data_IF_930700512785
#
_entry.id   IF_930700512785
#
_cell.length_a   1.000
_cell.length_b   1.000
_cell.length_c   1.000
_cell.angle_alpha   90.00
_cell.angle_beta   90.00
_cell.angle_gamma   90.00
#
_symmetry.space_group_name_H-M   'P 1'
#
loop_
_entity.id
_entity.type
_entity.pdbx_description
1 polymer ?
#
# COMPACT_ATOMS: atom_id res chain seq x y z
N UNK A 1 -17.65 -3.08 5.37
CA UNK A 1 -16.87 -3.54 6.26
C UNK A 1 -15.26 -3.19 5.40
N UNK A 2 -14.27 -2.17 5.42
CA UNK A 2 -13.28 -2.47 4.85
C UNK A 2 -12.35 -3.92 4.75
N UNK A 3 -11.97 -3.73 3.29
CA UNK A 3 -11.19 -5.54 3.44
C UNK A 3 -9.70 -5.01 3.15
N UNK A 4 -9.55 -3.95 2.96
CA UNK A 4 -7.78 -3.44 3.09
C UNK A 4 -7.73 -1.97 3.68
N UNK A 5 -6.53 -1.89 4.55
CA UNK A 5 -5.96 -1.07 5.11
C UNK A 5 -4.37 -0.96 4.61
N UNK A 6 -4.38 0.33 3.34
CA UNK A 6 -3.40 0.56 2.57
C UNK A 6 -2.63 1.80 3.83
N UNK A 7 -1.26 1.15 4.45
CA UNK A 7 -0.52 2.12 4.88
C UNK A 7 0.17 2.84 4.35
N UNK A 8 0.45 4.10 4.13
CA UNK A 8 1.29 4.71 3.26
C UNK A 8 2.37 5.60 4.07
N UNK A 9 3.66 5.22 4.78
CA UNK A 9 4.78 5.85 4.96
C UNK A 9 5.38 7.15 4.38
N UNK A 10 5.03 8.42 5.06
CA UNK A 10 5.54 9.73 4.24
C UNK A 10 6.17 10.49 4.60
N UNK A 11 7.52 10.57 3.83
CA UNK A 11 8.75 11.44 4.35
C UNK A 11 9.31 12.35 3.83
N UNK A 12 9.34 13.41 2.77
CA UNK A 12 9.69 14.21 1.72
C UNK A 12 9.64 13.61 0.64
N UNK A 13 8.06 13.06 0.35
CA UNK A 13 8.03 12.85 -0.73
C UNK A 13 6.98 13.19 -1.55
N UNK A 14 7.07 14.46 -1.91
CA UNK A 14 5.72 15.76 -2.77
C UNK A 14 6.31 15.52 -4.76
N UNK A 15 7.48 14.88 -4.45
CA UNK A 15 7.55 14.62 -5.81
C UNK A 15 6.92 13.21 -6.64
N UNK A 16 6.42 12.21 -5.58
CA UNK A 16 5.66 11.26 -6.12
C UNK A 16 4.26 11.15 -5.51
N UNK A 17 4.41 11.92 -4.61
CA UNK A 17 3.50 11.65 -3.33
C UNK A 17 1.56 11.62 -4.03
N UNK A 18 1.93 12.12 -5.51
CA UNK A 18 0.39 12.54 -5.70
C UNK A 18 -0.14 11.46 -6.54
N UNK A 19 1.07 11.07 -7.40
CA UNK A 19 0.74 9.62 -8.26
C UNK A 19 0.82 8.42 -7.77
N UNK A 20 1.24 8.32 -6.69
CA UNK A 20 1.21 7.17 -5.68
C UNK A 20 -0.18 7.18 -5.62
N UNK A 21 -0.61 8.18 -4.62
CA UNK A 21 -1.89 8.26 -3.86
C UNK A 21 -3.17 7.82 -5.26
N UNK A 22 -2.87 8.49 -6.22
CA UNK A 22 -3.86 8.51 -7.55
C UNK A 22 -4.28 6.60 -7.95
N UNK A 23 -2.84 6.32 -8.05
CA UNK A 23 -2.71 4.54 -7.95
C UNK A 23 -3.62 3.98 -6.94
N UNK A 24 -3.21 4.29 -5.64
CA UNK A 24 -4.23 3.20 -4.61
C UNK A 24 -5.61 3.92 -5.11
N UNK A 25 -6.10 5.17 -5.26
CA UNK A 25 -7.62 5.35 -4.66
C UNK A 25 -8.20 5.37 -6.12
N UNK A 26 -7.60 4.58 -6.80
CA UNK A 26 -7.91 3.88 -8.17
C UNK A 26 -8.22 2.56 -8.17
N UNK A 27 -8.19 1.93 -7.46
CA UNK A 27 -7.66 0.60 -7.29
C UNK A 27 -9.40 -0.09 -7.62
N UNK A 28 -9.39 -0.84 -8.27
CA UNK A 28 -10.72 -1.79 -8.49
C UNK A 28 -11.53 -2.04 -7.34
N UNK A 29 -10.79 -2.54 -6.27
CA UNK A 29 -10.97 -3.05 -5.01
C UNK A 29 -11.55 -1.63 -4.39
N UNK A 30 -12.87 -1.29 -3.91
CA UNK A 30 -13.46 -0.20 -4.00
C UNK A 30 -13.23 -0.21 -2.21
N UNK A 31 -13.72 -1.44 -1.42
CA UNK A 31 -13.96 -1.49 -0.14
C UNK A 31 -12.71 -1.20 0.56
N UNK A 32 -11.54 -0.30 0.77
CA UNK A 32 -10.47 -0.07 1.06
C UNK A 32 -10.63 1.21 1.85
N UNK A 33 -9.32 1.31 2.86
CA UNK A 33 -9.01 2.58 3.61
C UNK A 33 -7.61 2.50 3.06
N UNK A 34 -7.33 4.06 3.38
CA UNK A 34 -5.54 4.58 2.95
C UNK A 34 -5.65 5.55 4.21
N UNK A 35 -4.48 4.85 4.94
CA UNK A 35 -3.51 5.29 6.08
C UNK A 35 -2.48 6.24 5.56
N UNK A 36 -2.29 7.42 5.41
CA UNK A 36 -1.21 7.74 5.18
C UNK A 36 -0.63 8.83 6.06
N UNK A 37 0.75 8.15 6.34
CA UNK A 37 0.84 8.89 8.22
C UNK A 37 2.27 9.81 7.84
N UNK A 38 1.86 10.78 7.88
CA UNK A 38 3.26 12.16 7.64
C UNK A 38 4.68 12.13 8.53
N UNK A 39 5.42 11.40 7.98
CA UNK A 39 6.82 11.60 9.22
C UNK A 39 7.38 12.48 9.38
N UNK A 40 6.90 13.48 9.87
CA UNK A 40 7.86 15.09 9.83
C UNK A 40 8.09 15.55 8.57
N UNK A 41 7.29 15.43 7.50
CA UNK A 41 8.14 16.22 6.40
C UNK A 41 8.48 17.35 6.11
N UNK A 42 9.66 18.23 5.80
CA UNK A 42 9.53 19.47 5.41
C UNK A 42 9.47 20.09 4.19
N UNK A 43 8.63 19.34 3.55
CA UNK A 43 8.37 19.33 2.00
C UNK A 43 6.59 19.94 1.78
N UNK A 44 6.08 19.74 0.95
CA UNK A 44 4.82 20.39 0.73
C UNK A 44 4.12 18.81 0.84
N UNK A 45 4.70 17.51 0.94
CA UNK A 45 3.66 16.23 1.37
C UNK A 45 2.80 16.75 2.19
N UNK A 46 2.53 17.56 3.36
CA UNK A 46 1.32 17.21 4.40
C UNK A 46 0.26 18.22 3.60
N UNK A 47 0.91 18.91 2.54
CA UNK A 47 -0.28 19.79 1.86
C UNK A 47 -0.96 18.82 0.86
N UNK A 48 -0.38 18.01 0.18
CA UNK A 48 -0.75 16.75 -0.91
C UNK A 48 -1.94 16.56 -0.17
N UNK A 49 -1.59 15.57 1.23
CA UNK A 49 -2.15 14.90 1.69
C UNK A 49 -3.75 15.30 2.29
N UNK A 50 -3.62 16.86 2.62
CA UNK A 50 -4.80 17.22 3.46
C UNK A 50 -6.00 17.93 2.14
N UNK A 51 -5.17 17.69 0.90
CA UNK A 51 -5.56 17.75 -0.89
C UNK A 51 -6.55 16.63 -1.04
N UNK A 52 -6.19 15.42 -0.70
CA UNK A 52 -6.66 14.29 -1.10
C UNK A 52 -7.43 13.90 -0.03
N UNK A 53 -7.49 14.41 1.47
CA UNK A 53 -8.12 13.59 2.26
C UNK A 53 -9.47 14.49 2.42
N UNK A 54 -9.72 15.76 1.48
CA UNK A 54 -10.70 16.57 1.56
C UNK A 54 -11.44 15.87 0.21
N UNK A 55 -10.62 15.37 -0.63
CA UNK A 55 -11.48 14.92 -1.87
C UNK A 55 -11.96 13.41 -2.03
N UNK A 56 -11.45 12.12 -1.13
CA UNK A 56 -11.62 10.82 -0.86
C UNK A 56 -12.27 10.58 0.65
N UNK A 57 -13.25 9.97 0.94
CA UNK A 57 -13.53 9.77 2.27
C UNK A 57 -12.86 8.74 2.78
N UNK A 58 -12.35 7.76 1.47
CA UNK A 58 -11.11 6.59 2.26
C UNK A 58 -9.83 7.21 2.76
N UNK A 59 -9.91 8.12 2.49
CA UNK A 59 -7.95 8.95 3.52
C UNK A 59 -8.82 9.03 4.84
N UNK A 60 -7.67 8.34 5.65
CA UNK A 60 -6.88 9.05 6.70
C UNK A 60 -5.31 9.32 6.82
N UNK A 61 -5.28 10.84 7.54
CA UNK A 61 -3.81 11.29 7.48
C UNK A 61 -3.62 11.96 8.81
N UNK A 62 -2.36 10.70 9.44
CA UNK A 62 -1.86 10.89 10.36
C UNK A 62 -0.65 12.36 10.62
N UNK A 63 -0.28 13.48 10.93
CA UNK A 63 1.29 13.33 11.61
C UNK A 63 1.58 13.32 12.58
N UNK A 64 3.10 12.89 12.79
CA UNK A 64 3.64 13.01 13.42
C UNK A 64 5.27 13.30 13.49
N UNK A 65 5.75 13.29 14.53
CA UNK A 65 7.30 13.94 14.93
C UNK A 65 8.05 12.86 13.77
N UNK A 66 8.97 12.88 13.28
CA UNK A 66 9.75 12.24 12.88
C UNK A 66 10.23 10.73 13.60
N UNK A 67 9.82 9.80 13.12
CA UNK A 67 10.66 8.78 13.98
C UNK A 67 10.98 7.34 12.79
N UNK A 68 11.10 7.62 11.87
CA UNK A 68 11.69 6.51 10.87
C UNK A 68 10.19 5.90 9.75
N UNK A 69 10.40 4.84 8.98
CA UNK A 69 9.44 4.57 8.19
C UNK A 69 9.24 3.39 9.26
N UNK A 70 9.66 2.41 10.05
CA UNK A 70 8.74 1.57 10.40
C UNK A 70 8.07 2.36 12.06
N UNK A 71 8.52 3.36 12.52
CA UNK A 71 7.79 4.22 13.50
C UNK A 71 5.97 4.57 12.58
N UNK A 72 6.54 5.25 11.55
CA UNK A 72 4.98 5.65 10.81
C UNK A 72 4.36 4.46 10.29
N UNK A 73 5.15 3.67 9.86
CA UNK A 73 3.90 2.16 9.32
C UNK A 73 3.06 1.08 10.88
N UNK A 74 4.11 1.32 11.52
CA UNK A 74 3.41 1.02 13.17
C UNK A 74 2.11 1.82 13.36
N UNK A 75 2.32 3.38 13.28
CA UNK A 75 1.43 4.12 13.43
C UNK A 75 0.01 3.83 12.84
N UNK A 76 0.59 3.59 11.75
CA UNK A 76 -0.85 3.44 10.43
C UNK A 76 -1.28 2.04 11.32
N UNK A 77 -0.28 1.05 11.38
CA UNK A 77 -1.21 -0.20 11.76
C UNK A 77 -1.78 0.06 12.76
N UNK A 78 -1.24 0.90 13.96
CA UNK A 78 -2.05 0.86 15.20
C UNK A 78 -3.83 1.83 14.42
N UNK A 79 -4.10 2.12 13.54
CA UNK A 79 -5.24 3.15 12.65
C UNK A 79 -6.06 1.92 11.89
N UNK A 80 -5.45 0.67 11.50
CA UNK A 80 -6.30 -0.17 10.53
C UNK A 80 -7.52 -0.69 10.50
N UNK A 81 -8.42 -0.61 9.90
CA UNK A 81 -9.94 -1.58 10.72
C UNK A 81 -10.22 -1.92 9.63
N UNK A 82 -8.86 -2.52 8.37
CA UNK A 82 -9.71 -3.52 7.35
C UNK A 82 -8.91 -4.96 7.72
N UNK A 83 -10.03 -5.94 7.02
CA UNK A 83 -9.61 -7.21 7.24
C UNK A 83 -8.20 -7.75 6.89
N UNK A 84 -7.47 -6.88 5.98
CA UNK A 84 -6.11 -7.54 5.30
C UNK A 84 -5.18 -6.03 5.79
N UNK A 85 -3.93 -5.57 5.63
CA UNK A 85 -3.44 -4.35 5.59
C UNK A 85 -2.17 -4.95 5.02
N UNK A 86 -1.98 -3.90 3.53
CA UNK A 86 -1.17 -3.77 3.18
C UNK A 86 0.11 -2.43 3.01
N UNK A 87 1.03 -2.51 3.26
CA UNK A 87 2.02 -1.27 3.42
C UNK A 87 2.75 -1.45 1.89
N UNK A 88 2.93 -0.28 1.94
CA UNK A 88 2.88 0.64 0.24
C UNK A 88 3.70 1.69 0.48
N UNK A 89 4.70 2.01 0.09
CA UNK A 89 6.27 2.96 -0.25
C UNK A 89 5.20 4.10 -1.09
N UNK A 90 5.80 5.74 -0.85
CA UNK A 90 4.87 6.80 -1.05
C UNK A 90 5.21 7.30 -1.99
N UNK A 91 6.79 6.31 -2.93
CA UNK A 91 6.92 6.45 -4.53
C UNK A 91 7.05 5.08 -5.48
N UNK A 92 6.13 4.28 -4.83
CA UNK A 92 5.70 3.20 -5.67
C UNK A 92 4.66 3.46 -6.06
N UNK A 93 4.24 2.69 -7.32
CA UNK A 93 3.01 2.65 -8.02
C UNK A 93 2.39 1.53 -8.45
N UNK A 94 0.81 1.16 -8.05
CA UNK A 94 0.07 0.07 -8.09
C UNK A 94 -0.59 0.34 -8.93
N UNK A 95 -0.70 -1.43 -9.72
CA UNK A 95 -1.68 -1.39 -10.68
C UNK A 95 -2.92 -1.56 -10.29
N UNK A 96 -3.69 -1.60 -11.39
CA UNK A 96 -5.31 -0.98 -11.21
C UNK A 96 -6.10 -1.95 -9.93
N UNK A 97 -5.60 -3.44 -10.59
CA UNK A 97 -6.50 -4.50 -9.97
C UNK A 97 -5.36 -5.00 -8.53
N UNK A 98 -4.55 -4.69 -8.31
CA UNK A 98 -3.65 -5.26 -7.51
C UNK A 98 -4.16 -5.72 -5.99
N UNK A 99 -4.79 -5.35 -5.57
CA UNK A 99 -5.49 -5.27 -4.38
C UNK A 99 -6.46 -5.79 -4.76
N UNK A 100 -7.54 -5.97 -5.43
CA UNK A 100 -8.67 -7.03 -5.68
C UNK A 100 -8.13 -8.44 -5.40
N UNK A 101 -6.63 -8.72 -6.95
CA UNK A 101 -6.08 -9.58 -7.17
C UNK A 101 -5.83 -10.54 -5.82
N UNK A 102 -5.10 -9.42 -5.51
CA UNK A 102 -4.13 -10.01 -3.71
C UNK A 102 -5.13 -10.37 -2.46
N UNK A 103 -6.81 -9.87 -2.70
CA UNK A 103 -8.07 -9.95 -1.46
C UNK A 103 -8.01 -11.38 -2.09
N UNK A 104 -8.72 -11.42 -2.91
CA UNK A 104 -9.43 -12.63 -3.51
C UNK A 104 -8.75 -13.82 -3.15
N UNK A 105 -7.33 -14.11 -3.92
CA UNK A 105 -5.92 -14.72 -3.65
C UNK A 105 -6.24 -15.47 -2.17
N UNK A 106 -6.21 -14.43 -1.50
CA UNK A 106 -5.75 -14.44 0.23
C UNK A 106 -7.30 -15.13 0.77
N UNK A 107 -8.34 -14.77 0.32
CA UNK A 107 -9.81 -15.41 0.76
C UNK A 107 -9.61 -16.45 0.05
N UNK A 108 -9.50 -16.90 -1.06
CA UNK A 108 -9.39 -18.02 -2.33
C UNK A 108 -8.72 -19.32 -0.91
N UNK A 109 -7.97 -19.12 -0.79
CA UNK A 109 -6.18 -19.81 -0.21
C UNK A 109 -6.47 -19.92 1.41
N UNK A 110 -7.45 -18.94 2.02
CA UNK A 110 -7.58 -19.04 3.55
C UNK A 110 -6.03 -18.51 4.38
N UNK A 111 -5.09 -17.55 3.46
CA UNK A 111 -4.10 -17.10 3.45
C UNK A 111 -4.07 -16.35 3.85
N UNK A 112 -3.26 -15.71 5.38
CA UNK A 112 -2.85 -15.14 6.54
C UNK A 112 -1.85 -13.86 5.42
N UNK A 113 -1.24 -14.48 4.89
CA UNK A 113 0.07 -13.74 3.95
C UNK A 113 -0.03 -13.83 2.31
N UNK A 114 0.10 -12.60 1.63
CA UNK A 114 -0.18 -12.80 0.12
C UNK A 114 1.28 -11.79 -0.93
N UNK A 115 1.97 -11.91 -1.09
CA UNK A 115 3.12 -11.63 -1.73
C UNK A 115 2.89 -11.39 -2.86
N UNK A 116 2.85 -9.83 -3.72
CA UNK A 116 3.30 -9.37 -4.78
C UNK A 116 4.57 -9.37 -5.72
N UNK A 117 4.76 -10.22 -6.44
CA UNK A 117 6.05 -9.11 -7.55
C UNK A 117 6.05 -7.69 -7.86
N UNK A 118 6.97 -7.09 -7.95
CA UNK A 118 7.44 -5.92 -8.43
C UNK A 118 8.10 -5.49 -9.36
N UNK A 119 8.12 -4.63 -10.03
CA UNK A 119 8.97 -4.79 -11.60
C UNK A 119 9.40 -2.91 -10.90
N UNK A 120 10.59 -3.06 -11.46
CA UNK A 120 11.41 -1.64 -11.27
C UNK A 120 10.85 -0.65 -12.51
N UNK A 121 10.49 0.09 -11.89
CA UNK A 121 10.22 1.37 -13.26
C UNK A 121 11.18 2.90 -13.75
N UNK A 122 11.82 2.80 -14.73
CA UNK A 122 12.78 3.98 -14.93
C UNK A 122 12.10 4.84 -15.45
N UNK A 123 10.78 5.61 -15.49
CA UNK A 123 10.17 6.32 -16.43
C UNK A 123 9.65 6.26 -17.78
N UNK A 124 10.01 5.09 -18.64
CA UNK A 124 9.96 5.05 -19.80
C UNK A 124 8.50 4.06 -20.16
N UNK A 125 8.36 2.71 -19.27
CA UNK A 125 7.48 2.01 -19.38
C UNK A 125 7.49 0.85 -18.33
N UNK A 126 5.53 0.85 -18.06
CA UNK A 126 5.21 -0.04 -17.59
C UNK A 126 5.41 -1.43 -18.24
N UNK A 127 6.36 -1.95 -18.57
CA UNK A 127 6.35 -3.25 -19.18
C UNK A 127 4.92 -4.63 -18.45
N UNK A 128 3.70 -4.64 -18.82
CA UNK A 128 2.78 -5.26 -18.45
C UNK A 128 3.04 -6.14 -17.03
N UNK A 129 2.05 -6.22 -16.09
CA UNK A 129 2.59 -7.68 -15.37
C UNK A 129 2.10 -8.60 -15.60
N UNK A 130 2.25 -9.73 -16.08
CA UNK A 130 2.00 -10.81 -16.61
C UNK A 130 1.48 -11.67 -14.90
N UNK A 131 0.18 -11.92 -15.72
CA UNK A 131 -0.61 -12.31 -14.52
C UNK A 131 -0.32 -12.71 -13.34
N UNK A 132 -0.90 -11.91 -12.35
CA UNK A 132 -0.40 -12.49 -11.00
C UNK A 132 -0.55 -13.64 -10.52
N UNK A 133 -1.02 -14.70 -11.21
CA UNK A 133 -1.09 -16.20 -10.45
C UNK A 133 0.02 -16.50 -10.86
N UNK A 134 0.65 -16.31 -11.63
CA UNK A 134 2.51 -16.50 -11.62
C UNK A 134 3.27 -16.16 -10.69
N UNK A 135 2.59 -14.85 -9.86
CA UNK A 135 3.43 -14.26 -8.70
C UNK A 135 3.46 -14.62 -7.26
N UNK A 136 2.50 -15.78 -6.74
CA UNK A 136 3.26 -16.86 -5.50
C UNK A 136 3.05 -18.04 -6.08
N UNK A 137 4.79 -18.13 -5.80
CA UNK A 137 5.31 -19.52 -5.57
C UNK A 137 5.11 -20.25 -4.83
N UNK A 138 4.45 -21.76 -4.92
CA UNK A 138 4.33 -22.87 -3.50
C UNK A 138 6.04 -22.53 -3.08
N UNK A 139 6.92 -22.30 -3.34
CA UNK A 139 8.19 -22.13 -2.62
C UNK A 139 8.57 -21.34 -1.14
N UNK A 140 7.52 -20.37 -1.70
CA UNK A 140 7.20 -19.23 -0.79
C UNK A 140 7.03 -19.16 0.38
N UNK A 141 5.47 -20.05 0.47
CA UNK A 141 4.63 -20.50 1.39
C UNK A 141 5.13 -21.89 1.80
N UNK A 142 5.38 -22.25 1.42
CA UNK A 142 6.57 -23.56 1.82
C UNK A 142 7.43 -22.88 2.63
N UNK A 143 8.31 -21.54 2.80
CA UNK A 143 9.49 -21.63 3.16
C UNK A 143 8.97 -20.76 4.96
N UNK A 144 7.85 -19.63 4.70
CA UNK A 144 6.97 -19.47 5.35
C UNK A 144 6.51 -20.72 6.68
N UNK A 145 5.89 -21.60 6.18
CA UNK A 145 5.19 -22.51 6.92
C UNK A 145 6.45 -23.38 7.73
N UNK A 146 7.85 -23.32 7.17
CA UNK A 146 8.33 -24.42 7.58
C UNK A 146 9.49 -23.18 8.84
N UNK A 147 8.88 -21.74 9.19
CA UNK A 147 9.55 -21.12 9.80
C UNK A 147 10.95 -20.54 9.27
N UNK A 148 11.41 -20.47 7.66
CA UNK A 148 12.57 -20.39 7.18
C UNK A 148 12.49 -18.74 6.51
N UNK A 149 11.80 -17.83 6.80
CA UNK A 149 11.34 -16.80 6.40
C UNK A 149 11.04 -15.83 7.81
#
# INVERSE_FOLDING_TARGET
MKKVSVIVPVYNAAEFLAETLDTILNQTLEDIEVIAVNDGSADNSWEILEDYAARDTRMHIIDQKNGGPSAARNNGLNHAEGEYVFFFDSDDLLVEDALEIMYEKAKRMDADLVIGKYDIFNGVSLTSVKNLDELVSQDVIDKYDKGIL
#
